data_IF_596199817521
#
_entry.id   IF_596199817521
#
_cell.length_a   1.000
_cell.length_b   1.000
_cell.length_c   1.000
_cell.angle_alpha   90.00
_cell.angle_beta   90.00
_cell.angle_gamma   90.00
#
_symmetry.space_group_name_H-M   'P 1'
#
loop_
_entity.id
_entity.type
_entity.pdbx_description
1 polymer ?
#
# COMPACT_ATOMS: atom_id res chain seq x y z
N UNK A 1 8.08 26.74 -4.88
CA UNK A 1 7.56 25.39 -4.08
C UNK A 1 6.85 24.35 -5.71
N UNK A 2 6.99 23.47 -5.62
CA UNK A 2 6.63 22.81 -6.41
C UNK A 2 5.28 21.71 -5.72
N UNK A 3 4.43 21.56 -6.42
CA UNK A 3 3.24 20.82 -6.17
C UNK A 3 3.17 19.57 -7.30
N UNK A 4 3.29 18.03 -6.82
CA UNK A 4 3.38 17.19 -7.74
C UNK A 4 2.12 15.73 -6.84
N UNK A 5 0.85 15.87 -8.03
CA UNK A 5 -0.21 14.89 -7.53
C UNK A 5 0.83 13.61 -8.56
N UNK A 6 1.07 12.74 -7.49
CA UNK A 6 1.22 11.49 -7.82
C UNK A 6 -0.30 10.14 -7.76
N UNK A 7 -0.53 9.86 -9.17
CA UNK A 7 -1.58 9.67 -9.28
C UNK A 7 -1.93 7.87 -10.53
N UNK A 8 -2.81 7.34 -10.61
CA UNK A 8 -3.01 6.12 -11.14
C UNK A 8 -4.31 6.22 -11.74
N UNK A 9 -4.53 5.41 -12.76
CA UNK A 9 -5.53 4.97 -13.67
C UNK A 9 -6.55 3.67 -12.83
N UNK A 10 -6.09 2.81 -11.97
CA UNK A 10 -6.10 1.76 -11.21
C UNK A 10 -5.73 1.18 -10.12
N UNK A 11 -5.96 1.03 -8.87
CA UNK A 11 -5.56 0.00 -8.02
C UNK A 11 -3.61 -0.39 -8.23
N UNK A 12 -3.08 -0.51 -6.76
CA UNK A 12 -2.45 -1.38 -6.56
C UNK A 12 -0.95 -1.07 -7.69
N UNK A 13 -1.06 0.12 -8.48
CA UNK A 13 -0.11 0.44 -9.08
C UNK A 13 0.82 1.35 -8.85
N UNK A 14 1.20 1.49 -6.98
CA UNK A 14 2.06 1.41 -6.44
C UNK A 14 2.75 3.07 -6.64
N UNK A 15 1.78 3.97 -6.10
CA UNK A 15 1.69 5.03 -6.02
C UNK A 15 2.50 5.57 -4.82
N UNK A 16 2.31 4.98 -4.09
CA UNK A 16 3.20 5.40 -2.12
C UNK A 16 4.62 4.93 -2.39
N UNK A 17 4.98 3.79 -3.41
CA UNK A 17 6.50 3.64 -3.87
C UNK A 17 7.07 4.97 -4.38
N UNK A 18 6.49 4.99 -5.49
CA UNK A 18 6.78 6.42 -6.53
C UNK A 18 6.98 8.09 -5.90
N UNK A 19 5.90 8.23 -4.90
CA UNK A 19 5.96 9.57 -4.29
C UNK A 19 7.20 8.94 -2.99
N UNK A 20 7.54 7.95 -2.51
CA UNK A 20 8.02 8.24 -1.39
C UNK A 20 9.98 8.02 -2.08
N UNK A 21 9.92 7.31 -3.42
CA UNK A 21 11.17 7.15 -4.08
C UNK A 21 11.70 9.05 -4.47
N UNK A 22 10.38 9.52 -5.35
CA UNK A 22 10.87 10.59 -5.49
C UNK A 22 11.14 11.39 -4.32
N UNK A 23 10.10 11.82 -3.31
CA UNK A 23 10.55 12.81 -1.89
C UNK A 23 12.11 12.34 -1.30
N UNK A 24 12.19 11.10 -1.44
CA UNK A 24 13.77 10.62 -1.29
C UNK A 24 14.66 11.26 -1.68
N UNK A 25 14.82 10.78 -3.37
CA UNK A 25 15.30 11.43 -4.20
C UNK A 25 15.96 12.70 -4.40
N UNK A 26 14.50 13.80 -4.38
CA UNK A 26 14.44 15.02 -4.47
C UNK A 26 15.63 15.60 -3.59
N UNK A 27 16.18 14.97 -2.69
CA UNK A 27 16.41 15.67 -1.22
C UNK A 27 16.51 17.11 -1.22
N UNK A 28 15.27 17.17 -0.82
CA UNK A 28 14.89 18.73 -0.76
C UNK A 28 13.70 18.66 0.37
N UNK A 29 12.95 20.27 0.91
CA UNK A 29 12.30 19.85 2.06
C UNK A 29 11.38 20.03 1.58
N UNK A 30 10.42 18.05 1.67
CA UNK A 30 9.24 17.49 1.10
C UNK A 30 8.22 17.85 2.50
N UNK A 31 6.61 18.11 1.80
CA UNK A 31 5.44 18.13 2.22
C UNK A 31 4.83 17.18 1.60
N UNK A 32 4.45 16.22 1.85
CA UNK A 32 3.13 15.45 1.94
C UNK A 32 1.47 15.37 2.56
N UNK A 33 0.46 15.28 1.62
CA UNK A 33 -0.66 15.30 2.22
C UNK A 33 -1.48 13.70 1.00
N UNK A 34 -2.61 13.18 1.58
CA UNK A 34 -3.20 12.27 1.00
C UNK A 34 -4.96 13.09 1.18
N UNK A 35 -5.21 13.99 0.29
CA UNK A 35 -6.51 14.52 0.29
C UNK A 35 -7.68 13.29 0.90
N UNK A 36 -7.73 11.87 0.20
CA UNK A 36 -8.45 11.07 0.82
C UNK A 36 -7.65 9.65 0.35
N UNK A 37 -7.48 9.30 2.08
CA UNK A 37 -6.93 8.16 2.68
C UNK A 37 -7.62 6.73 1.83
N UNK A 38 -6.88 5.51 2.31
CA UNK A 38 -7.15 4.38 1.48
C UNK A 38 -7.07 3.07 2.27
N UNK A 39 -5.94 3.45 3.24
CA UNK A 39 -5.12 2.35 3.86
C UNK A 39 -5.54 2.92 5.60
N UNK A 40 -6.51 1.96 5.88
CA UNK A 40 -7.10 2.62 7.27
C UNK A 40 -6.15 1.74 8.40
N UNK A 41 -5.47 2.59 9.19
CA UNK A 41 -5.23 1.90 10.50
C UNK A 41 -5.76 3.01 11.71
N UNK A 42 -6.36 2.33 12.32
CA UNK A 42 -6.91 2.28 14.26
C UNK A 42 -5.64 2.70 14.82
N UNK A 43 -5.36 3.23 16.01
CA UNK A 43 -4.38 4.04 16.68
C UNK A 43 -4.67 4.68 17.59
N UNK A 44 -4.56 4.91 18.76
CA UNK A 44 -4.39 5.63 19.85
C UNK A 44 -6.22 6.59 19.83
N UNK A 45 -7.18 5.69 19.24
CA UNK A 45 -8.80 6.34 19.10
C UNK A 45 -9.02 7.11 18.01
N UNK A 46 -7.65 6.77 17.35
CA UNK A 46 -7.87 7.82 15.86
C UNK A 46 -7.57 6.78 14.59
N UNK A 47 -8.27 7.61 13.81
CA UNK A 47 -8.33 6.84 12.19
C UNK A 47 -7.33 7.14 11.35
N UNK A 48 -6.52 6.93 11.17
CA UNK A 48 -4.92 7.25 10.22
C UNK A 48 -5.12 6.30 8.65
N UNK A 49 -3.91 6.97 7.97
CA UNK A 49 -3.81 6.81 6.71
C UNK A 49 -2.25 6.08 7.07
N UNK A 50 -2.05 4.74 6.73
CA UNK A 50 -0.81 3.96 6.23
C UNK A 50 0.66 4.64 5.69
N UNK A 51 0.03 5.54 4.52
CA UNK A 51 0.74 6.27 3.75
C UNK A 51 1.49 7.70 4.68
N UNK A 52 0.51 8.30 5.13
CA UNK A 52 0.51 9.27 5.91
C UNK A 52 1.48 9.10 6.83
N UNK A 53 1.50 8.06 7.71
CA UNK A 53 2.74 7.54 8.70
C UNK A 53 3.85 7.55 8.01
N UNK A 54 3.46 6.57 7.12
CA UNK A 54 5.18 6.07 6.27
C UNK A 54 5.87 8.03 6.09
N UNK A 55 5.31 8.41 5.52
CA UNK A 55 5.76 10.06 4.80
C UNK A 55 6.24 10.44 6.25
N UNK A 56 5.44 10.60 6.59
CA UNK A 56 5.41 11.80 8.26
C UNK A 56 6.88 11.07 9.14
N UNK A 57 6.81 9.19 9.73
CA UNK A 57 8.17 9.08 9.75
C UNK A 57 9.21 9.14 8.94
N UNK A 58 9.30 8.42 8.16
CA UNK A 58 10.32 8.32 6.75
C UNK A 58 10.60 9.83 6.67
N UNK A 59 9.98 11.35 6.88
CA UNK A 59 11.03 12.57 6.03
C UNK A 59 10.94 13.71 7.70
N UNK A 60 10.56 12.82 8.76
CA UNK A 60 10.42 13.26 10.13
C UNK A 60 9.64 15.06 9.94
N UNK A 61 8.46 14.71 9.25
CA UNK A 61 7.19 15.40 9.19
C UNK A 61 6.74 16.49 10.74
N UNK A 62 6.76 17.10 11.08
CA UNK A 62 6.54 17.82 12.63
C UNK A 62 5.14 18.05 12.30
N UNK A 63 4.03 17.76 11.35
CA UNK A 63 2.92 17.67 10.95
C UNK A 63 2.09 16.63 11.81
N UNK A 64 1.50 16.35 12.69
CA UNK A 64 0.61 15.23 13.08
C UNK A 64 -0.19 14.24 11.74
N UNK A 65 -0.01 13.11 11.99
CA UNK A 65 -0.63 11.91 10.83
C UNK A 65 -1.46 12.43 10.39
N UNK A 66 -3.02 12.37 10.85
CA UNK A 66 -4.13 13.09 10.59
C UNK A 66 -4.07 14.56 9.92
N UNK A 67 -2.96 15.34 10.10
CA UNK A 67 -3.01 16.40 9.53
C UNK A 67 -3.10 16.06 7.69
N UNK A 68 -1.66 15.15 7.89
CA UNK A 68 -2.18 14.78 6.03
C UNK A 68 -2.66 14.02 5.31
N UNK A 69 -4.09 14.04 6.17
CA UNK A 69 -5.48 13.23 5.77
C UNK A 69 -6.42 13.85 5.67
N UNK A 70 -7.66 14.07 4.97
CA UNK A 70 -9.02 15.04 5.46
C UNK A 70 -9.68 13.54 5.62
N UNK A 71 -9.72 12.43 4.81
CA UNK A 71 -10.42 11.62 5.92
C UNK A 71 -10.53 10.50 5.14
N UNK A 72 -11.26 9.49 5.17
CA UNK A 72 -11.35 8.21 4.59
C UNK A 72 -12.72 8.02 3.56
N UNK A 73 -13.93 8.12 4.21
CA UNK A 73 -15.09 8.35 4.04
C UNK A 73 -15.65 9.65 3.58
N UNK A 74 -16.20 9.90 2.56
CA UNK A 74 -16.98 11.11 2.30
C UNK A 74 -18.31 11.65 2.92
N UNK A 75 -18.68 10.74 3.12
CA UNK A 75 -19.54 11.47 4.78
C UNK A 75 -18.80 11.28 5.87
N UNK A 76 -17.99 11.31 6.49
CA UNK A 76 -16.95 12.07 7.54
C UNK A 76 -16.59 13.49 6.95
N UNK A 77 -16.22 12.97 5.66
CA UNK A 77 -15.43 14.26 5.14
C UNK A 77 -16.44 15.51 4.84
N UNK A 78 -17.84 15.21 4.60
CA UNK A 78 -18.45 16.33 4.38
C UNK A 78 -18.93 16.75 5.81
N UNK A 79 -19.25 15.95 6.81
CA UNK A 79 -19.91 16.40 8.31
C UNK A 79 -18.70 17.20 8.95
N UNK A 80 -17.14 16.79 8.83
CA UNK A 80 -16.37 17.85 9.39
C UNK A 80 -16.43 18.96 8.45
N UNK A 81 -16.34 19.11 7.32
CA UNK A 81 -15.80 20.13 6.89
C UNK A 81 -17.35 20.29 5.81
N UNK A 82 -18.02 21.50 5.73
CA UNK A 82 -18.47 22.61 5.35
C UNK A 82 -18.27 23.09 3.78
N UNK A 83 -17.48 22.90 3.44
CA UNK A 83 -16.29 23.50 2.23
C UNK A 83 -15.39 22.74 2.05
N UNK A 84 -15.09 21.41 1.19
CA UNK A 84 -14.49 20.70 1.50
C UNK A 84 -13.13 21.59 0.44
N UNK A 85 -13.12 22.31 -0.54
CA UNK A 85 -12.52 23.13 -1.73
C UNK A 85 -11.83 23.86 -0.62
N UNK A 86 -12.29 24.83 0.29
CA UNK A 86 -11.51 25.72 1.26
C UNK A 86 -10.60 25.15 2.50
N UNK A 87 -11.13 23.83 3.22
CA UNK A 87 -10.22 23.39 3.73
C UNK A 87 -9.45 22.64 3.16
N UNK A 88 -9.02 21.88 1.64
CA UNK A 88 -8.10 21.45 1.01
C UNK A 88 -6.80 22.52 1.38
N UNK A 89 -7.53 23.99 0.22
CA UNK A 89 -6.56 24.94 0.39
C UNK A 89 -6.00 25.73 1.83
N UNK A 90 -6.63 25.37 2.46
CA UNK A 90 -5.86 26.18 4.10
C UNK A 90 -5.39 25.13 4.46
N UNK A 91 -5.45 24.02 4.35
CA UNK A 91 -4.61 22.98 4.83
C UNK A 91 -3.42 23.05 3.59
N UNK A 92 -3.38 22.62 2.63
CA UNK A 92 -2.32 22.63 2.11
C UNK A 92 -1.23 24.08 2.10
N UNK A 93 -2.11 25.24 2.05
CA UNK A 93 -0.93 26.43 2.62
C UNK A 93 0.18 26.11 3.77
N UNK A 94 -1.09 25.48 5.01
CA UNK A 94 -0.18 25.33 6.53
C UNK A 94 0.82 24.07 6.26
N UNK A 95 0.38 23.30 5.74
CA UNK A 95 1.32 22.13 5.45
C UNK A 95 2.51 22.03 4.22
N UNK A 96 2.71 23.17 3.48
CA UNK A 96 3.72 23.35 2.50
C UNK A 96 4.34 24.43 2.76
N UNK A 97 3.99 24.90 3.91
CA UNK A 97 4.90 26.51 4.21
C UNK A 97 6.23 25.40 4.57
N UNK A 98 7.13 26.36 3.82
CA UNK A 98 8.62 26.45 3.73
C UNK A 98 9.26 24.88 3.14
N UNK A 99 8.97 24.13 2.79
CA UNK A 99 8.44 22.98 1.50
C UNK A 99 9.37 23.22 0.22
N UNK A 100 9.75 22.73 -0.69
CA UNK A 100 10.45 22.83 -1.71
C UNK A 100 9.67 22.29 -2.56
N UNK A 101 9.32 20.67 -1.84
CA UNK A 101 8.45 20.34 -3.14
C UNK A 101 7.38 19.52 -1.91
N UNK A 102 5.84 19.61 -2.79
CA UNK A 102 4.97 18.98 -1.73
C UNK A 102 3.89 17.91 -2.60
N UNK A 103 4.14 16.95 -1.98
CA UNK A 103 3.81 15.40 -2.48
C UNK A 103 2.09 15.83 -2.46
N UNK A 104 1.38 15.52 -3.59
CA UNK A 104 0.10 14.88 -2.77
C UNK A 104 -0.33 13.71 -3.51
N UNK A 105 -0.68 12.53 -3.05
CA UNK A 105 -1.41 11.48 -2.80
C UNK A 105 -2.32 11.44 -3.61
N UNK A 106 -2.70 10.60 -4.79
CA UNK A 106 -4.19 11.11 -5.34
C UNK A 106 -5.02 9.35 -4.24
N UNK A 107 -5.95 9.29 -5.22
CA UNK A 107 -6.94 8.50 -4.22
C UNK A 107 -6.70 7.11 -5.15
N UNK A 108 -7.17 5.96 -4.74
CA UNK A 108 -7.49 4.87 -5.23
C UNK A 108 -7.47 4.55 -6.87
N UNK A 109 -8.43 5.34 -7.14
CA UNK A 109 -8.45 6.10 -8.69
C UNK A 109 -8.40 7.16 -9.05
N UNK A 110 -8.26 7.70 -10.37
CA UNK A 110 -8.27 8.86 -10.65
C UNK A 110 -9.37 9.99 -10.10
N UNK A 111 -10.65 9.12 -10.44
CA UNK A 111 -12.01 10.22 -10.14
C UNK A 111 -12.19 10.03 -8.86
N UNK A 112 -11.63 9.16 -7.91
CA UNK A 112 -11.97 9.06 -6.21
C UNK A 112 -11.87 10.38 -5.78
N UNK A 113 -13.08 10.99 -5.18
CA UNK A 113 -13.18 12.28 -4.65
C UNK A 113 -14.22 13.59 -5.58
N UNK A 114 -14.34 13.43 -6.10
CA UNK A 114 -14.86 14.18 -7.47
C UNK A 114 -16.38 14.44 -6.98
N UNK A 115 -17.02 14.27 -6.15
CA UNK A 115 -18.29 14.63 -5.53
C UNK A 115 -17.91 15.61 -4.21
N UNK A 116 -16.65 15.69 -4.06
CA UNK A 116 -16.10 17.09 -3.13
C UNK A 116 -14.60 17.71 -4.11
N UNK A 117 -14.59 17.45 -5.26
CA UNK A 117 -13.72 18.26 -5.82
C UNK A 117 -11.61 17.76 -5.26
N UNK A 118 -12.06 16.60 -4.79
CA UNK A 118 -10.56 15.69 -4.47
C UNK A 118 -10.09 14.88 -5.26
N UNK A 119 -10.87 14.69 -6.44
CA UNK A 119 -10.04 13.85 -7.38
C UNK A 119 -8.89 14.46 -8.27
N UNK A 120 -7.96 13.75 -8.60
CA UNK A 120 -7.06 13.85 -9.27
C UNK A 120 -7.05 15.17 -10.11
N UNK A 121 -7.70 15.13 -10.80
CA UNK A 121 -7.62 16.14 -11.99
C UNK A 121 -8.13 17.48 -11.33
N UNK A 122 -8.88 17.72 -10.51
CA UNK A 122 -9.65 18.69 -9.49
C UNK A 122 -8.58 19.05 -8.62
N UNK A 123 -7.84 18.55 -8.14
CA UNK A 123 -6.19 18.58 -7.26
C UNK A 123 -5.24 19.34 -8.42
N UNK A 124 -5.15 19.08 -9.32
CA UNK A 124 -4.42 19.49 -10.16
C UNK A 124 -5.08 21.14 -10.34
N UNK A 125 -5.98 21.46 -10.68
CA UNK A 125 -6.36 22.91 -10.98
C UNK A 125 -6.37 23.21 -9.61
N UNK A 126 -7.41 22.97 -8.43
CA UNK A 126 -7.08 23.78 -7.05
C UNK A 126 -6.05 24.18 -6.47
N UNK A 127 -4.73 23.39 -6.77
CA UNK A 127 -3.82 23.84 -6.27
C UNK A 127 -2.50 24.02 -7.14
N UNK A 128 -3.15 24.20 -8.41
CA UNK A 128 -1.72 24.63 -9.53
C UNK A 128 -0.59 23.29 -9.60
N UNK A 129 -1.07 22.37 -9.37
CA UNK A 129 0.19 20.92 -9.73
C UNK A 129 0.09 20.29 -10.88
N UNK A 130 1.38 19.30 -11.08
CA UNK A 130 1.49 19.17 -12.78
C UNK A 130 1.35 17.19 -11.83
N UNK A 131 0.88 16.70 -12.85
CA UNK A 131 0.21 15.20 -12.38
C UNK A 131 1.75 14.31 -13.09
N UNK A 132 2.04 13.40 -11.80
CA UNK A 132 2.79 12.23 -12.51
C UNK A 132 1.59 11.06 -12.40
N UNK A 133 1.71 10.41 -13.62
CA UNK A 133 0.55 8.91 -13.30
C UNK A 133 1.75 7.49 -13.28
N UNK A 134 1.66 6.93 -11.97
CA UNK A 134 2.31 5.62 -11.89
C UNK A 134 1.73 4.16 -12.58
N UNK A 135 1.85 3.92 -13.47
CA UNK A 135 1.31 2.80 -14.61
C UNK A 135 1.96 1.39 -14.11
N UNK A 136 1.23 0.76 -13.88
CA UNK A 136 1.62 -1.00 -13.95
C UNK A 136 0.51 -1.92 -14.31
N UNK A 137 1.04 -2.96 -14.73
CA UNK A 137 0.19 -4.16 -15.43
C UNK A 137 0.64 -4.59 -16.42
N UNK A 138 -0.18 -5.52 -16.93
CA UNK A 138 0.41 -6.40 -18.41
C UNK A 138 0.85 -5.35 -19.89
N UNK A 139 1.56 -5.89 -20.37
CA UNK A 139 1.62 -5.00 -21.52
C UNK A 139 0.18 -4.46 -22.19
N UNK A 140 -0.57 -5.37 -22.13
CA UNK A 140 -1.92 -4.51 -23.10
C UNK A 140 -2.96 -3.84 -22.14
N UNK A 141 -3.07 -3.62 -21.07
CA UNK A 141 -3.43 -2.89 -20.15
C UNK A 141 -2.42 -1.69 -19.37
N UNK A 142 -1.08 -1.89 -19.85
CA UNK A 142 0.13 -0.62 -20.10
C UNK A 142 -0.32 0.36 -21.01
N UNK A 143 -0.60 -0.21 -22.25
CA UNK A 143 -1.12 0.50 -23.20
C UNK A 143 -2.23 1.46 -23.28
N UNK A 144 -3.36 0.51 -23.04
CA UNK A 144 -5.04 1.03 -22.76
C UNK A 144 -4.66 2.64 -21.47
N UNK A 145 -3.93 2.34 -19.97
CA UNK A 145 -3.52 3.74 -19.85
C UNK A 145 -2.95 4.63 -20.25
N UNK A 146 -1.81 4.28 -21.01
CA UNK A 146 -1.36 4.97 -22.19
C UNK A 146 -2.45 6.28 -22.93
N UNK A 147 -2.80 5.54 -23.61
CA UNK A 147 -3.83 6.23 -24.48
C UNK A 147 -4.79 6.98 -24.05
N UNK A 148 -5.34 6.60 -22.53
CA UNK A 148 -6.04 7.09 -21.52
C UNK A 148 -5.19 8.65 -21.22
N UNK A 149 -4.17 8.53 -20.72
CA UNK A 149 -3.06 9.40 -20.34
C UNK A 149 -2.78 10.45 -21.07
N UNK A 150 -2.30 10.54 -22.27
CA UNK A 150 -2.52 10.84 -24.05
C UNK A 150 -3.46 11.47 -23.64
N UNK A 151 -4.44 11.56 -23.77
CA UNK A 151 -5.66 12.23 -24.08
C UNK A 151 -6.45 13.09 -22.80
N UNK A 152 -6.01 12.75 -21.94
CA UNK A 152 -6.10 13.67 -20.40
C UNK A 152 -4.63 15.12 -20.54
N UNK A 153 -3.61 14.67 -20.81
CA UNK A 153 -2.47 15.47 -21.11
C UNK A 153 -2.52 16.75 -22.23
N UNK A 154 -3.96 16.56 -23.01
CA UNK A 154 -3.98 17.72 -24.12
C UNK A 154 -4.54 18.67 -23.35
N UNK A 155 -5.67 18.80 -21.87
CA UNK A 155 -6.37 19.63 -20.90
C UNK A 155 -5.50 19.75 -19.67
N UNK A 156 -4.88 19.16 -19.15
CA UNK A 156 -3.70 18.90 -18.04
C UNK A 156 -2.18 18.91 -18.14
N UNK A 157 -1.37 19.79 -17.20
CA UNK A 157 -0.29 19.44 -17.20
C UNK A 157 0.04 17.85 -16.35
N UNK A 158 0.34 17.47 -17.45
CA UNK A 158 0.61 15.48 -17.25
C UNK A 158 2.05 15.65 -17.42
N UNK A 159 3.33 15.75 -15.93
CA UNK A 159 4.45 15.50 -16.00
C UNK A 159 5.72 14.53 -16.84
N UNK A 160 4.87 13.33 -16.88
CA UNK A 160 4.93 12.34 -17.23
C UNK A 160 4.45 11.16 -16.79
N UNK A 161 5.20 9.69 -17.25
CA UNK A 161 4.67 8.72 -16.47
C UNK A 161 6.06 7.76 -15.44
N UNK A 162 5.21 7.05 -14.89
CA UNK A 162 6.44 6.28 -13.91
C UNK A 162 5.82 4.93 -14.31
N UNK A 163 6.89 4.11 -15.53
CA UNK A 163 6.57 2.15 -14.75
C UNK A 163 6.63 1.19 -13.73
N UNK A 164 5.64 1.25 -13.02
CA UNK A 164 6.75 0.36 -11.73
C UNK A 164 6.03 -1.08 -11.92
N UNK A 165 7.01 -1.21 -11.13
CA UNK A 165 6.38 -3.51 -11.04
C UNK A 165 6.55 -4.18 -12.10
N UNK A 166 8.16 -3.39 -13.23
CA UNK A 166 8.13 -4.09 -14.70
C UNK A 166 8.70 -5.00 -14.42
N UNK A 167 8.53 -5.99 -15.36
CA UNK A 167 9.53 -7.59 -15.81
C UNK A 167 10.04 -7.11 -17.03
N UNK A 168 11.06 -7.27 -16.99
CA UNK A 168 12.11 -7.03 -18.40
C UNK A 168 11.52 -7.14 -20.03
N UNK A 169 11.10 -8.25 -20.19
CA UNK A 169 10.26 -8.84 -21.37
C UNK A 169 9.45 -8.00 -21.98
N UNK A 170 8.64 -6.68 -21.58
CA UNK A 170 8.00 -5.53 -22.55
C UNK A 170 8.40 -4.46 -22.22
N UNK A 171 9.72 -3.93 -21.94
CA UNK A 171 10.14 -2.94 -21.39
C UNK A 171 10.08 -1.91 -22.61
N UNK A 172 10.92 -2.20 -23.65
CA UNK A 172 11.25 -1.86 -24.96
C UNK A 172 10.28 -0.97 -25.68
N UNK A 173 9.09 -2.43 -25.62
CA UNK A 173 8.12 -1.57 -26.32
C UNK A 173 6.83 -1.17 -26.21
N UNK A 174 6.32 -0.99 -24.36
CA UNK A 174 6.31 0.26 -23.68
C UNK A 174 6.66 1.39 -23.79
N UNK A 175 8.28 1.81 -23.75
CA UNK A 175 8.90 3.08 -23.84
C UNK A 175 8.47 3.31 -25.17
N UNK A 176 8.46 3.05 -26.30
CA UNK A 176 8.10 2.97 -27.74
C UNK A 176 6.96 3.55 -27.62
N UNK A 177 6.11 3.12 -27.28
CA UNK A 177 4.58 3.28 -27.04
C UNK A 177 3.97 4.61 -26.37
N UNK A 178 5.00 4.82 -25.25
CA UNK A 178 5.45 6.11 -24.71
C UNK A 178 5.61 7.38 -25.67
N UNK A 179 6.56 7.26 -26.14
CA UNK A 179 7.06 8.05 -26.83
C UNK A 179 6.46 8.66 -27.98
N UNK A 180 5.78 7.50 -29.00
CA UNK A 180 4.66 8.12 -29.73
C UNK A 180 3.33 8.65 -29.55
N UNK A 181 3.25 8.56 -28.32
CA UNK A 181 2.00 9.27 -27.58
C UNK A 181 2.94 10.34 -27.15
N UNK A 182 3.59 10.90 -26.98
CA UNK A 182 4.29 12.39 -26.85
C UNK A 182 4.26 12.36 -25.39
N UNK A 183 4.33 11.15 -24.03
CA UNK A 183 4.14 10.90 -22.92
C UNK A 183 5.72 10.69 -22.65
N UNK A 184 6.63 11.56 -21.80
CA UNK A 184 7.67 11.65 -21.31
C UNK A 184 7.82 10.40 -20.39
N UNK A 185 8.66 9.59 -20.57
CA UNK A 185 8.58 8.27 -19.54
C UNK A 185 9.97 9.28 -18.49
N UNK A 186 9.27 9.26 -17.06
CA UNK A 186 10.20 9.77 -16.00
C UNK A 186 11.22 8.61 -15.48
N UNK A 187 10.85 7.37 -15.45
CA UNK A 187 11.40 5.92 -15.21
C UNK A 187 10.67 4.65 -14.84
N UNK A 188 11.78 3.88 -14.65
CA UNK A 188 10.56 2.26 -14.87
C UNK A 188 11.54 2.21 -12.91
N UNK A 189 9.86 1.52 -12.28
CA UNK A 189 10.60 1.04 -10.94
C UNK A 189 10.24 -0.58 -11.32
N UNK A 190 11.69 -1.44 -10.98
CA UNK A 190 11.26 -2.75 -11.33
C UNK A 190 10.43 -3.95 -10.31
N UNK A 191 10.18 -4.79 -10.54
CA UNK A 191 9.28 -5.82 -10.05
C UNK A 191 10.33 -6.07 -8.67
N UNK A 192 10.03 -5.52 -7.12
CA UNK A 192 10.26 -6.01 -6.09
C UNK A 192 9.70 -7.01 -5.32
N UNK A 193 10.18 -8.35 -4.89
CA UNK A 193 9.47 -9.43 -4.43
C UNK A 193 9.00 -9.04 -3.19
N UNK A 194 10.61 -8.58 -2.20
CA UNK A 194 9.90 -7.99 -1.11
C UNK A 194 8.77 -7.26 -0.64
N UNK A 195 8.85 -6.25 -1.68
CA UNK A 195 7.36 -5.14 -1.56
C UNK A 195 5.96 -6.11 -1.59
N UNK A 196 5.92 -7.27 -1.64
CA UNK A 196 4.79 -7.84 -1.30
C UNK A 196 5.06 -8.70 -0.14
N UNK A 197 5.58 -8.70 0.86
CA UNK A 197 5.74 -9.17 2.35
C UNK A 197 5.17 -8.50 2.72
N UNK A 198 4.08 -8.96 3.67
CA UNK A 198 3.11 -8.38 4.96
C UNK A 198 3.47 -8.88 6.02
N UNK A 199 3.17 -7.42 6.99
CA UNK A 199 3.62 -7.59 7.90
C UNK A 199 2.44 -8.61 9.21
N UNK A 200 2.32 -9.64 9.99
CA UNK A 200 1.29 -9.93 10.95
C UNK A 200 0.60 -8.97 11.28
N UNK A 201 0.73 -8.34 11.78
CA UNK A 201 0.70 -6.89 12.58
C UNK A 201 -0.69 -6.55 11.89
N UNK A 202 0.13 -6.19 10.38
CA UNK A 202 -0.74 -5.23 9.45
C UNK A 202 -1.86 -6.15 9.43
N UNK A 203 -2.31 -7.49 9.33
CA UNK A 203 -3.08 -8.36 8.73
C UNK A 203 -4.75 -8.24 10.40
N UNK A 204 -3.42 -8.19 11.44
CA UNK A 204 -4.42 -8.01 12.29
C UNK A 204 -5.29 -6.96 13.04
N UNK A 205 -4.13 -5.76 12.60
CA UNK A 205 -4.67 -4.34 12.49
C UNK A 205 -6.11 -4.04 11.27
N UNK A 206 -5.78 -4.40 9.96
CA UNK A 206 -6.31 -4.50 9.01
C UNK A 206 -7.97 -5.28 9.41
N UNK A 207 -7.71 -6.07 10.20
CA UNK A 207 -8.75 -6.90 9.92
C UNK A 207 -10.03 -6.61 11.82
N UNK A 208 -9.13 -6.20 12.39
CA UNK A 208 -9.62 -5.87 14.09
C UNK A 208 -9.79 -7.20 14.42
N UNK A 209 -8.78 -8.59 14.17
CA UNK A 209 -8.86 -9.53 14.51
C UNK A 209 -8.13 -9.96 16.06
N UNK A 210 -8.81 -10.75 16.21
CA UNK A 210 -7.92 -11.33 17.78
C UNK A 210 -7.01 -12.12 17.93
N UNK A 211 -5.81 -11.66 18.83
CA UNK A 211 -4.61 -12.21 18.82
C UNK A 211 -5.07 -13.17 19.66
N UNK A 212 -4.90 -14.54 20.29
CA UNK A 212 -4.78 -15.50 21.15
C UNK A 212 -3.89 -15.99 21.68
N UNK A 213 -2.51 -16.38 20.98
CA UNK A 213 -1.40 -16.80 21.63
C UNK A 213 -0.27 -16.25 20.69
N UNK A 214 1.03 -16.21 20.94
CA UNK A 214 2.09 -15.70 20.11
C UNK A 214 2.27 -14.15 19.83
N UNK A 215 2.09 -13.56 20.79
CA UNK A 215 2.33 -12.54 20.57
C UNK A 215 3.38 -11.32 20.01
N UNK A 216 4.52 -12.16 20.48
CA UNK A 216 5.94 -11.92 19.80
C UNK A 216 6.20 -12.13 18.87
N UNK A 217 5.38 -12.93 18.02
CA UNK A 217 5.52 -13.35 16.28
C UNK A 217 5.21 -12.14 15.38
N UNK A 218 4.15 -11.17 15.84
CA UNK A 218 3.34 -10.00 15.04
C UNK A 218 3.77 -9.18 14.19
N UNK A 219 5.37 -9.52 14.34
CA UNK A 219 6.55 -8.51 13.23
C UNK A 219 7.05 -9.46 12.12
N UNK A 220 6.86 -10.89 12.10
CA UNK A 220 6.46 -11.67 11.30
C UNK A 220 6.74 -11.44 10.09
N UNK A 221 7.16 -11.88 8.99
CA UNK A 221 6.81 -11.37 7.36
C UNK A 221 5.47 -12.45 6.55
N UNK A 222 4.71 -12.40 6.39
CA UNK A 222 3.72 -12.95 5.41
C UNK A 222 4.05 -12.91 3.98
N UNK A 223 4.84 -14.18 2.72
CA UNK A 223 5.08 -14.14 1.71
C UNK A 223 3.90 -14.75 0.97
N UNK A 224 3.79 -15.86 1.80
CA UNK A 224 2.28 -16.80 1.39
C UNK A 224 1.60 -17.16 2.41
N UNK A 225 0.18 -17.42 1.42
CA UNK A 225 -0.84 -17.95 2.10
C UNK A 225 -1.65 -19.64 1.66
N UNK A 226 -1.90 -20.09 2.76
CA UNK A 226 -1.82 -21.54 2.70
C UNK A 226 -3.15 -22.21 3.42
N UNK A 227 -4.19 -22.36 2.79
CA UNK A 227 -5.14 -22.72 3.13
C UNK A 227 -5.58 -24.21 3.72
N UNK A 228 -5.58 -24.66 4.72
CA UNK A 228 -4.88 -25.79 5.57
C UNK A 228 -6.70 -26.31 5.82
N UNK A 229 -6.88 -26.79 4.90
CA UNK A 229 -8.24 -27.56 5.03
C UNK A 229 -8.52 -29.06 4.99
N UNK A 230 -7.22 -30.19 4.34
CA UNK A 230 -7.14 -31.45 4.28
C UNK A 230 -6.74 -31.67 6.27
N UNK A 231 -6.48 -33.42 6.05
CA UNK A 231 -6.06 -33.81 7.02
C UNK A 231 -4.63 -33.39 7.02
N UNK A 232 -4.03 -33.36 8.22
CA UNK A 232 -2.60 -33.14 8.61
C UNK A 232 -1.54 -34.42 8.02
N UNK A 233 -1.64 -35.26 7.52
CA UNK A 233 -0.62 -35.73 7.12
C UNK A 233 -0.47 -35.40 5.40
N UNK A 234 -1.83 -34.71 4.92
CA UNK A 234 -2.31 -34.52 3.48
C UNK A 234 -1.33 -32.99 3.54
N UNK A 235 -1.63 -32.20 4.17
CA UNK A 235 -1.05 -30.89 4.39
C UNK A 235 -0.08 -31.23 4.33
N UNK A 236 1.10 -32.30 5.17
CA UNK A 236 2.43 -32.13 5.05
C UNK A 236 3.26 -32.45 3.47
N UNK A 237 2.18 -32.91 2.64
CA UNK A 237 2.48 -33.71 1.19
C UNK A 237 2.00 -32.37 0.30
N UNK A 238 1.48 -31.32 0.47
CA UNK A 238 1.28 -29.98 -0.19
C UNK A 238 2.45 -29.55 -0.35
N UNK A 239 2.61 -28.72 -1.57
CA UNK A 239 3.90 -28.07 -1.56
C UNK A 239 3.97 -27.03 -1.49
N UNK A 240 3.03 -26.55 -0.98
CA UNK A 240 2.57 -24.76 -0.27
C UNK A 240 3.04 -25.00 1.27
N UNK A 241 3.20 -25.87 1.95
CA UNK A 241 3.06 -26.55 3.32
C UNK A 241 4.86 -26.04 3.39
N UNK A 242 5.85 -26.77 2.89
CA UNK A 242 7.20 -26.60 2.88
C UNK A 242 7.65 -24.84 2.54
N UNK A 243 6.63 -23.92 1.77
CA UNK A 243 7.16 -22.59 1.79
C UNK A 243 7.20 -21.96 3.01
N UNK A 244 8.37 -21.21 2.97
CA UNK A 244 8.78 -19.85 4.30
C UNK A 244 7.41 -18.79 4.29
N UNK A 245 7.45 -18.40 5.60
CA UNK A 245 6.90 -16.84 5.79
C UNK A 245 5.13 -17.30 5.66
N UNK A 246 5.27 -18.41 5.96
CA UNK A 246 3.39 -18.66 5.46
C UNK A 246 2.37 -18.39 6.37
N UNK A 247 1.49 -17.64 5.63
CA UNK A 247 -0.15 -17.63 6.39
C UNK A 247 -0.69 -18.75 6.54
N UNK A 248 -1.39 -19.60 7.81
CA UNK A 248 -2.01 -20.87 7.28
C UNK A 248 -3.22 -20.12 7.83
N UNK A 249 -4.44 -20.66 7.12
CA UNK A 249 -5.91 -20.28 7.17
C UNK A 249 -6.30 -21.99 7.38
N UNK A 250 -7.11 -21.74 9.02
CA UNK A 250 -7.57 -23.19 9.11
C UNK A 250 -8.66 -23.13 10.23
N UNK A 251 -9.44 -24.14 10.71
CA UNK A 251 -10.98 -24.26 10.96
C UNK A 251 -10.26 -24.41 12.82
N UNK A 252 -10.81 -23.19 13.57
CA UNK A 252 -9.93 -23.63 14.74
C UNK A 252 -10.51 -24.96 15.67
N UNK A 253 -11.65 -25.35 15.43
CA UNK A 253 -11.44 -26.93 15.77
C UNK A 253 -10.55 -27.96 15.30
N UNK A 254 -9.73 -28.02 14.25
CA UNK A 254 -8.38 -28.79 13.56
C UNK A 254 -7.44 -28.57 14.58
N UNK A 255 -7.45 -29.22 15.78
CA UNK A 255 -6.68 -29.32 16.70
C UNK A 255 -5.22 -30.22 15.94
N UNK A 256 -5.91 -30.99 15.15
CA UNK A 256 -4.62 -31.79 14.36
C UNK A 256 -3.88 -31.06 13.36
N UNK A 257 -4.76 -30.41 12.69
CA UNK A 257 -3.16 -29.53 11.62
C UNK A 257 -2.77 -28.25 12.32
N UNK A 258 -3.84 -27.48 13.37
CA UNK A 258 -2.92 -26.39 13.95
C UNK A 258 -1.56 -27.02 14.39
N UNK A 259 -1.85 -28.19 15.26
CA UNK A 259 -0.71 -28.55 15.67
C UNK A 259 0.86 -29.05 14.89
N UNK A 260 0.22 -29.59 13.67
CA UNK A 260 1.12 -30.09 12.46
C UNK A 260 2.03 -28.63 12.03
N UNK A 261 0.87 -27.59 11.63
CA UNK A 261 1.04 -26.12 11.42
C UNK A 261 1.76 -25.20 12.45
N UNK A 262 2.10 -25.61 13.97
CA UNK A 262 2.70 -24.87 14.91
C UNK A 262 4.58 -25.36 14.85
N UNK A 263 4.99 -24.99 13.19
CA UNK A 263 6.25 -24.95 12.69
C UNK A 263 7.01 -24.68 12.27
N UNK A 264 8.38 -24.18 12.07
CA UNK A 264 9.74 -23.65 11.20
C UNK A 264 8.73 -23.14 10.02
N UNK A 265 9.01 -21.95 9.27
CA UNK A 265 8.37 -21.29 8.18
C UNK A 265 6.71 -20.45 8.35
N UNK A 266 6.31 -21.15 9.41
CA UNK A 266 5.08 -20.56 9.81
C UNK A 266 4.94 -19.07 10.45
N UNK A 267 4.83 -18.29 9.63
CA UNK A 267 4.52 -16.94 10.40
C UNK A 267 3.07 -16.65 11.19
N UNK A 268 2.28 -16.96 10.63
CA UNK A 268 0.96 -16.93 12.05
C UNK A 268 -0.27 -18.25 11.29
N UNK A 269 -1.00 -17.85 12.19
CA UNK A 269 -2.39 -18.91 12.13
C UNK A 269 -3.41 -18.30 12.35
N UNK A 270 -4.74 -18.01 11.00
CA UNK A 270 -5.86 -17.84 11.09
C UNK A 270 -6.86 -18.64 11.41
N UNK A 271 -7.44 -18.66 12.75
CA UNK A 271 -8.23 -20.08 12.97
C UNK A 271 -10.51 -18.86 12.60
N UNK A 272 -10.86 -19.55 11.93
CA UNK A 272 -11.59 -19.51 11.34
C UNK A 272 -12.80 -19.58 12.36
N UNK A 273 -14.11 -19.14 12.08
CA UNK A 273 -15.43 -19.61 12.65
C UNK A 273 -15.21 -19.30 14.17
N UNK A 274 -14.36 -18.64 14.70
CA UNK A 274 -14.66 -17.55 16.26
C UNK A 274 -14.33 -19.02 17.14
N UNK A 275 -13.39 -20.32 16.45
CA UNK A 275 -13.28 -21.21 17.70
C UNK A 275 -11.70 -20.97 18.21
N UNK A 276 -11.67 -21.15 19.20
CA UNK A 276 -9.99 -21.39 20.12
C UNK A 276 -9.90 -22.70 20.65
N UNK A 277 -8.77 -23.15 20.10
CA UNK A 277 -8.22 -24.52 20.31
C UNK A 277 -7.43 -24.55 21.87
N UNK A 278 -7.43 -25.57 22.15
CA UNK A 278 -6.97 -25.91 23.76
C UNK A 278 -6.04 -25.58 24.15
N UNK A 279 -5.77 -25.26 25.52
CA UNK A 279 -4.36 -24.34 25.99
C UNK A 279 -3.05 -24.94 26.20
N UNK A 280 -3.31 -26.31 25.36
CA UNK A 280 -1.91 -26.68 25.45
C UNK A 280 -1.45 -26.25 24.14
N UNK A 281 -2.14 -26.15 22.55
CA UNK A 281 -2.22 -25.24 21.18
C UNK A 281 -1.34 -24.27 21.68
N UNK A 282 -2.41 -23.05 22.60
CA UNK A 282 -2.21 -22.18 22.75
C UNK A 282 -0.74 -21.78 23.59
N UNK A 283 -0.44 -22.80 24.68
CA UNK A 283 1.21 -22.56 25.26
C UNK A 283 1.98 -23.23 23.87
N UNK A 284 2.10 -24.22 22.75
CA UNK A 284 2.89 -23.91 22.06
C UNK A 284 3.19 -23.07 21.23
N UNK A 285 2.23 -22.26 20.61
CA UNK A 285 2.28 -21.03 20.18
C UNK A 285 3.12 -20.18 20.42
N UNK A 286 2.49 -19.54 22.03
CA UNK A 286 3.16 -19.23 22.28
C UNK A 286 4.86 -19.19 22.37
N UNK A 287 5.17 -20.71 22.63
CA UNK A 287 6.50 -20.38 23.10
C UNK A 287 7.33 -20.65 21.82
N UNK A 288 6.61 -20.85 20.07
CA UNK A 288 7.22 -20.88 19.01
C UNK A 288 7.31 -19.62 18.44
N UNK A 289 6.44 -18.68 19.61
CA UNK A 289 6.17 -16.83 18.62
C UNK A 289 5.42 -17.39 17.51
N UNK A 290 4.55 -18.16 17.00
CA UNK A 290 3.59 -18.26 15.92
C UNK A 290 2.23 -17.99 16.59
N UNK A 291 1.79 -16.71 15.90
CA UNK A 291 0.59 -15.80 16.14
C UNK A 291 -0.84 -16.83 15.69
N UNK A 292 -1.60 -16.77 16.77
CA UNK A 292 -2.58 -17.89 16.56
C UNK A 292 -4.45 -16.52 16.50
N UNK A 293 -4.30 -16.33 15.18
CA UNK A 293 -5.48 -15.01 14.91
C UNK A 293 -6.76 -15.73 15.33
N UNK A 294 -8.10 -14.89 15.66
CA UNK A 294 -9.17 -15.47 15.64
C UNK A 294 -9.62 -14.58 14.59
N UNK A 295 -10.44 -15.10 13.67
CA UNK A 295 -11.84 -14.33 13.27
C UNK A 295 -12.95 -14.94 13.46
N UNK A 296 -13.79 -14.26 13.79
CA UNK A 296 -15.58 -15.00 13.16
C UNK A 296 -15.79 -15.81 11.66
N UNK A 297 -15.49 -15.39 10.44
CA UNK A 297 -15.99 -15.81 9.23
C UNK A 297 -15.59 -17.05 9.20
N UNK A 298 -16.34 -17.64 8.24
CA UNK A 298 -15.75 -19.15 7.76
C UNK A 298 -14.39 -18.75 7.23
N UNK A 299 -13.77 -20.14 6.59
CA UNK A 299 -12.20 -20.08 5.74
C UNK A 299 -12.38 -19.56 4.54
N UNK A 300 -13.57 -19.28 3.67
CA UNK A 300 -14.17 -19.00 2.39
C UNK A 300 -13.79 -17.40 2.84
N UNK A 301 -14.68 -16.70 3.41
CA UNK A 301 -14.77 -15.80 3.37
C UNK A 301 -13.86 -14.82 4.16
N UNK A 302 -12.68 -15.83 5.22
CA UNK A 302 -11.48 -15.23 5.81
C UNK A 302 -10.01 -14.96 4.44
N UNK A 303 -10.47 -16.48 3.87
CA UNK A 303 -9.43 -16.66 2.42
C UNK A 303 -9.56 -15.16 1.35
N UNK A 304 -10.62 -14.50 1.07
CA UNK A 304 -10.99 -13.30 0.38
C UNK A 304 -11.11 -12.31 1.11
N UNK A 305 -10.87 -12.18 2.38
CA UNK A 305 -10.27 -11.06 3.42
C UNK A 305 -9.13 -10.48 3.48
N UNK A 306 -8.30 -11.57 3.35
CA UNK A 306 -6.66 -11.73 3.23
C UNK A 306 -6.00 -11.01 1.84
N UNK A 307 -6.79 -12.14 1.17
CA UNK A 307 -6.61 -11.47 -0.82
C UNK A 307 -6.72 -10.24 -1.14
N UNK A 308 -7.48 -9.61 -0.16
CA UNK A 308 -7.97 -8.22 -0.42
C UNK A 308 -7.40 -6.95 0.24
N UNK A 309 -6.30 -7.53 0.93
CA UNK A 309 -5.65 -6.77 2.09
C UNK A 309 -4.55 -6.38 0.76
N UNK A 310 -4.34 -5.17 1.29
CA UNK A 310 -3.09 -4.49 0.37
C UNK A 310 -1.86 -4.14 1.32
N UNK A 311 -0.91 -4.91 0.75
CA UNK A 311 0.57 -4.72 1.11
C UNK A 311 1.01 -3.37 1.42
N UNK A 312 1.19 -3.05 2.78
CA UNK A 312 1.87 -1.86 2.97
C UNK A 312 3.35 -1.43 2.97
N UNK A 313 3.77 -0.13 3.12
CA UNK A 313 5.23 0.08 3.26
C UNK A 313 5.18 0.49 4.51
N UNK A 314 5.30 -0.37 6.12
CA UNK A 314 5.95 0.39 7.76
C UNK A 314 6.97 1.19 7.71
N UNK A 315 6.55 2.58 8.66
CA UNK A 315 8.01 3.36 8.19
C UNK A 315 9.15 2.61 9.15
N UNK A 316 9.54 1.54 9.64
CA UNK A 316 10.34 0.97 10.77
C UNK A 316 11.23 -0.53 9.34
N UNK A 317 9.95 -0.31 8.24
CA UNK A 317 10.92 -1.39 7.32
C UNK A 317 11.77 -0.80 6.49
N UNK A 318 13.18 -0.86 7.59
CA UNK A 318 14.08 0.25 6.70
C UNK A 318 14.66 -0.61 5.44
N UNK A 319 14.71 -2.06 5.22
CA UNK A 319 15.39 -2.77 4.35
C UNK A 319 14.04 -2.69 3.36
N UNK A 320 13.04 -2.61 3.08
CA UNK A 320 11.89 -2.22 1.62
C UNK A 320 12.49 -0.68 1.67
N UNK A 321 12.27 -0.12 2.40
CA UNK A 321 12.76 1.38 2.31
C UNK A 321 13.82 1.86 1.15
N UNK A 322 15.06 0.75 1.50
CA UNK A 322 16.51 0.78 0.71
C UNK A 322 16.50 0.11 -0.29
N UNK A 323 15.55 -1.01 -0.77
CA UNK A 323 15.73 -1.26 -1.78
C UNK A 323 14.71 -0.41 -2.73
N UNK A 324 14.03 0.54 -2.02
CA UNK A 324 13.04 1.12 -3.02
C UNK A 324 13.99 2.36 -3.40
N UNK A 325 14.92 2.91 -2.43
CA UNK A 325 15.90 4.11 -2.99
C UNK A 325 16.72 3.51 -3.90
N UNK A 326 17.40 2.72 -3.58
CA UNK A 326 18.26 1.58 -4.86
C UNK A 326 17.75 1.66 -6.36
N UNK A 327 17.01 1.21 -6.40
CA UNK A 327 16.46 0.36 -7.37
C UNK A 327 16.11 2.42 -7.86
N UNK A 328 15.17 2.77 -7.48
CA UNK A 328 14.65 4.70 -7.51
C UNK A 328 15.82 5.11 -8.58
N UNK A 329 17.19 5.24 -8.20
CA UNK A 329 18.43 5.27 -7.73
C UNK A 329 18.71 5.44 -9.33
N UNK A 330 18.66 4.09 -9.85
CA UNK A 330 19.27 3.42 -10.64
C UNK A 330 18.37 3.90 -12.12
N UNK A 331 17.28 4.24 -12.11
CA UNK A 331 16.03 4.48 -12.78
C UNK A 331 15.03 4.99 -12.95
N UNK A 332 15.50 6.45 -11.78
CA UNK A 332 14.32 7.47 -12.13
C UNK A 332 15.56 8.91 -12.63
N UNK A 333 14.31 9.41 -13.48
CA UNK A 333 14.71 10.69 -13.97
C UNK A 333 14.46 11.60 -12.75
N UNK A 334 14.75 12.11 -11.73
CA UNK A 334 14.59 12.96 -10.68
C UNK A 334 14.99 14.21 -10.83
N UNK A 335 15.76 14.50 -11.96
CA UNK A 335 15.65 15.93 -12.38
C UNK A 335 14.51 16.32 -13.06
N UNK A 336 14.10 15.38 -14.20
CA UNK A 336 12.85 15.65 -15.66
C UNK A 336 11.60 15.88 -14.27
N UNK A 337 11.29 15.18 -13.13
CA UNK A 337 10.20 15.11 -12.13
C UNK A 337 10.56 16.58 -11.71
N UNK A 338 11.54 17.35 -11.09
CA UNK A 338 11.42 18.18 -10.52
C UNK A 338 11.87 19.48 -11.40
N UNK A 339 12.46 19.42 -12.61
CA UNK A 339 12.23 20.61 -13.54
C UNK A 339 10.76 21.11 -14.12
#
# INVERSE_FOLDING_TARGET
MKNIIISALDRKSGKTVAGYAIAKLANKKTGYMKPIGSNVLYRDKKVLDYDAILFKEAFSLPEDAEELCMGMHHSKILHFYQNVKKELTERHARLSKGKELFLIEGGEFLWKGASLSLDALSLVEILNAEIVFVVAGEYHEILDELQYIHRINKSVPVKGIILNKMRDEDMERIKEDAQNLNLKLLGVIPYMKRLQATRVRHVVETLFAKVVAGEDGLDRYIENVFIAALSAPEIKRHPDYRKENKLIITGGDRSDVITACLEEGTSAIILTNNIVPSANILAQANEKNIPLISLRPDTYTVSKLIENIQPVILPDEREKLHEIEKEAREHLDIQAILD
#
